data_IF_949108054191
#
_entry.id   IF_949108054191
#
_cell.length_a   1.000
_cell.length_b   1.000
_cell.length_c   1.000
_cell.angle_alpha   90.00
_cell.angle_beta   90.00
_cell.angle_gamma   90.00
#
_symmetry.space_group_name_H-M   'P 1'
#
loop_
_entity.id
_entity.type
_entity.pdbx_description
1 polymer ?
#
# COMPACT_ATOMS: atom_id res chain seq x y z
N UNK A 1 -6.36 -11.76 -22.47
CA UNK A 1 -6.39 -11.99 -20.52
C UNK A 1 -6.63 -10.58 -20.14
N UNK A 2 -7.63 -10.72 -20.30
CA UNK A 2 -7.52 -8.73 -19.45
C UNK A 2 -7.58 -8.62 -17.80
N UNK A 3 -6.53 -7.76 -17.30
CA UNK A 3 -6.49 -7.10 -16.15
C UNK A 3 -7.53 -6.22 -15.99
N UNK A 4 -7.93 -6.30 -15.13
CA UNK A 4 -9.33 -5.59 -14.42
C UNK A 4 -8.34 -4.36 -13.67
N UNK A 5 -7.96 -3.14 -13.86
CA UNK A 5 -7.22 -2.13 -12.88
C UNK A 5 -8.52 -1.56 -12.33
N UNK A 6 -8.58 -1.73 -11.08
CA UNK A 6 -9.98 -0.68 -10.23
C UNK A 6 -8.82 -0.06 -9.22
N UNK A 7 -9.33 1.24 -9.85
CA UNK A 7 -9.05 2.41 -8.64
C UNK A 7 -9.68 1.85 -7.55
N UNK A 8 -8.84 1.68 -6.18
CA UNK A 8 -10.02 1.47 -4.94
C UNK A 8 -9.36 2.30 -4.14
N UNK A 9 -10.28 3.70 -3.75
CA UNK A 9 -9.63 4.69 -2.64
C UNK A 9 -9.83 3.67 -1.08
N UNK A 10 -9.80 3.11 -0.62
CA UNK A 10 -9.94 2.31 0.86
C UNK A 10 -9.56 3.38 2.01
N UNK A 11 -10.49 4.15 2.24
CA UNK A 11 -10.43 4.59 3.18
C UNK A 11 -11.06 3.42 4.72
N UNK A 12 -10.40 2.45 5.31
CA UNK A 12 -11.02 1.63 6.36
C UNK A 12 -9.49 1.60 7.29
N UNK A 13 -10.28 1.06 8.38
CA UNK A 13 -9.04 1.13 9.44
C UNK A 13 -8.12 0.16 9.12
N UNK A 14 -6.83 0.68 9.27
CA UNK A 14 -5.24 0.04 8.62
C UNK A 14 -5.54 -1.42 9.04
N UNK A 15 -6.58 -2.23 10.04
CA UNK A 15 -6.19 -3.90 10.23
C UNK A 15 -7.33 -4.02 8.91
N UNK A 16 -8.10 -3.15 8.31
CA UNK A 16 -8.57 -3.75 7.03
C UNK A 16 -7.32 -3.87 5.41
N UNK A 17 -6.56 -2.87 5.97
CA UNK A 17 -5.08 -2.44 4.85
C UNK A 17 -4.67 -4.04 4.45
N UNK A 18 -4.37 -4.30 5.70
CA UNK A 18 -3.43 -5.10 6.16
C UNK A 18 -3.72 -6.60 5.79
N UNK A 19 -5.59 -7.28 5.90
CA UNK A 19 -6.21 -7.78 5.45
C UNK A 19 -6.42 -7.97 4.25
N UNK A 20 -6.42 -6.88 3.50
CA UNK A 20 -7.15 -7.00 1.98
C UNK A 20 -5.96 -6.59 0.59
N UNK A 21 -4.62 -5.59 1.33
CA UNK A 21 -3.72 -5.51 0.59
C UNK A 21 -2.54 -6.69 0.72
N UNK A 22 -2.15 -7.61 -0.58
CA UNK A 22 -0.55 -7.86 -0.74
C UNK A 22 0.38 -7.57 -1.39
N UNK A 23 1.52 -7.79 -1.40
CA UNK A 23 2.76 -7.70 -2.74
C UNK A 23 2.21 -8.50 -3.22
N UNK A 24 2.46 -8.01 -4.85
CA UNK A 24 2.39 -8.69 -5.78
C UNK A 24 3.67 -9.36 -6.29
N UNK A 25 3.62 -9.97 -6.94
CA UNK A 25 5.43 -10.68 -7.27
C UNK A 25 6.37 -10.06 -8.11
N UNK A 26 5.44 -9.00 -9.18
CA UNK A 26 5.80 -8.05 -9.92
C UNK A 26 6.35 -6.89 -9.23
N UNK A 27 6.18 -7.15 -8.42
CA UNK A 27 6.33 -6.09 -7.70
C UNK A 27 7.79 -5.80 -7.01
N UNK A 28 8.80 -4.24 -7.95
CA UNK A 28 10.44 -4.34 -7.84
C UNK A 28 11.09 -4.18 -7.05
N UNK A 29 9.94 -3.53 -5.66
CA UNK A 29 10.41 -2.77 -4.38
C UNK A 29 11.16 -4.13 -3.50
N UNK A 30 12.19 -4.27 -2.75
CA UNK A 30 13.07 -5.41 -1.80
C UNK A 30 11.89 -5.03 -0.67
N UNK A 31 10.86 -5.96 -0.71
CA UNK A 31 10.08 -5.59 0.62
C UNK A 31 10.77 -5.39 2.03
N UNK A 32 12.04 -6.68 1.77
CA UNK A 32 12.88 -6.53 3.40
C UNK A 32 13.47 -5.11 4.07
N UNK A 33 13.75 -4.58 2.73
CA UNK A 33 14.35 -3.14 3.03
C UNK A 33 12.91 -1.66 3.39
N UNK A 34 11.51 -2.16 3.03
CA UNK A 34 10.56 -0.91 3.61
C UNK A 34 10.30 -1.01 4.80
N UNK A 35 10.94 -0.67 5.96
CA UNK A 35 11.15 -0.32 7.19
C UNK A 35 10.77 1.45 7.63
N UNK A 36 11.23 1.96 8.68
CA UNK A 36 11.13 3.13 9.37
C UNK A 36 12.10 3.86 8.52
N UNK A 37 13.49 3.68 8.23
CA UNK A 37 15.14 4.36 7.85
C UNK A 37 14.08 4.51 6.23
N UNK A 38 13.83 3.86 5.40
CA UNK A 38 12.88 3.80 4.10
C UNK A 38 11.90 4.55 4.12
N UNK A 39 11.33 5.07 5.20
CA UNK A 39 10.06 5.38 4.89
C UNK A 39 10.15 7.27 5.76
N UNK A 40 10.92 7.33 6.19
CA UNK A 40 10.95 8.41 7.07
C UNK A 40 10.62 9.73 6.66
N UNK A 41 11.34 9.97 5.20
CA UNK A 41 10.48 11.40 4.47
C UNK A 41 9.04 11.52 4.28
N UNK A 42 8.27 9.86 3.80
CA UNK A 42 6.61 10.13 3.64
C UNK A 42 5.83 10.20 4.58
N UNK A 43 6.56 9.49 5.84
CA UNK A 43 5.62 9.06 7.01
C UNK A 43 4.88 10.34 7.52
N UNK A 44 5.78 11.61 8.29
CA UNK A 44 5.54 12.82 8.44
C UNK A 44 4.59 13.59 7.67
N UNK A 45 4.52 13.39 5.77
CA UNK A 45 3.68 13.85 5.10
C UNK A 45 2.28 13.16 5.12
N UNK A 46 2.36 12.14 5.30
CA UNK A 46 1.16 11.04 5.23
C UNK A 46 0.37 11.36 6.04
N UNK A 47 0.88 11.76 7.20
CA UNK A 47 0.06 12.02 8.83
C UNK A 47 -0.32 13.24 8.39
N UNK A 48 0.01 14.42 7.89
CA UNK A 48 -0.28 15.97 7.98
C UNK A 48 -1.57 15.50 6.57
N UNK A 49 -0.92 15.38 5.11
CA UNK A 49 -2.06 15.30 4.42
C UNK A 49 -2.59 14.32 3.90
N UNK A 50 -2.69 13.35 4.34
CA UNK A 50 -3.13 11.53 4.19
C UNK A 50 -1.95 10.91 2.91
N UNK A 51 -2.80 10.00 2.10
CA UNK A 51 -2.11 9.42 0.83
C UNK A 51 -2.55 10.69 -0.11
N UNK A 52 -1.38 11.19 -0.48
CA UNK A 52 -2.08 11.74 -2.10
C UNK A 52 -2.05 10.99 -3.40
N UNK A 53 -1.07 9.74 -3.48
CA UNK A 53 -0.90 9.24 -4.40
C UNK A 53 -1.50 7.82 -4.52
N UNK A 54 -2.14 7.27 -5.44
CA UNK A 54 -3.15 6.05 -5.31
C UNK A 54 -1.79 4.82 -5.45
N UNK A 55 -1.80 3.55 -4.81
CA UNK A 55 -1.37 2.61 -5.38
C UNK A 55 -1.94 1.69 -6.63
N UNK A 56 -0.66 1.02 -7.01
CA UNK A 56 -1.49 -0.07 -8.37
C UNK A 56 -1.22 -1.17 -7.76
N UNK A 57 -2.33 -1.76 -8.07
CA UNK A 57 -2.51 -3.45 -7.64
C UNK A 57 -3.37 -4.11 -8.64
N UNK A 58 -3.21 -4.85 -8.61
CA UNK A 58 -3.79 -6.27 -9.07
C UNK A 58 -5.12 -6.80 -7.84
N UNK A 59 -6.61 -6.88 -8.55
CA UNK A 59 -7.54 -7.28 -7.48
C UNK A 59 -7.72 -8.90 -8.09
N UNK A 60 -7.71 -9.86 -7.18
CA UNK A 60 -7.36 -11.31 -7.58
C UNK A 60 -8.23 -11.80 -6.11
N UNK A 61 -9.33 -12.24 -6.12
CA UNK A 61 -9.90 -13.08 -4.81
C UNK A 61 -10.38 -12.55 -3.80
N UNK A 62 -10.70 -11.46 -4.52
CA UNK A 62 -11.47 -10.27 -2.88
C UNK A 62 -9.74 -9.75 -2.22
N UNK A 63 -8.60 -9.73 -2.79
CA UNK A 63 -7.47 -9.19 -2.58
C UNK A 63 -6.96 -8.01 -3.87
N UNK A 64 -5.94 -7.30 -2.81
CA UNK A 64 -5.28 -6.18 -3.65
C UNK A 64 -4.06 -6.62 -3.64
N UNK A 65 -3.27 -7.47 -4.76
CA UNK A 65 -1.80 -6.97 -4.93
C UNK A 65 -1.26 -6.39 -5.16
N UNK A 66 -0.57 -5.16 -4.47
CA UNK A 66 0.42 -4.23 -5.10
C UNK A 66 1.74 -4.88 -5.96
N UNK A 67 1.49 -3.72 -6.94
CA UNK A 67 2.74 -3.33 -7.75
C UNK A 67 3.38 -2.51 -7.44
N UNK A 68 2.99 -1.38 -7.01
CA UNK A 68 3.29 -0.21 -6.31
C UNK A 68 2.90 0.21 -5.05
N UNK A 69 3.07 1.25 -4.27
CA UNK A 69 2.68 1.74 -3.36
C UNK A 69 2.94 1.15 -1.80
N UNK A 70 4.12 0.16 -1.59
CA UNK A 70 4.59 -0.90 -0.28
C UNK A 70 5.52 0.40 0.38
N UNK A 71 5.35 1.20 0.37
CA UNK A 71 5.92 2.39 1.40
C UNK A 71 4.68 2.99 1.80
N UNK A 72 4.20 3.84 0.90
CA UNK A 72 2.54 4.43 1.45
C UNK A 72 2.01 3.25 2.13
N UNK A 73 1.89 2.18 1.88
CA UNK A 73 1.02 0.71 2.35
C UNK A 73 1.22 0.80 4.07
N UNK A 74 3.15 0.56 3.62
CA UNK A 74 3.44 0.50 4.97
C UNK A 74 3.53 1.41 6.46
N UNK A 75 3.22 2.65 5.78
CA UNK A 75 3.14 3.96 6.60
C UNK A 75 1.94 3.79 7.30
N UNK A 76 0.71 3.58 6.04
CA UNK A 76 -0.71 3.82 6.49
C UNK A 76 -1.15 2.46 7.56
N UNK A 77 -0.41 1.54 7.79
CA UNK A 77 -0.45 0.45 8.68
C UNK A 77 0.67 0.96 9.98
N UNK A 78 1.09 1.77 10.35
CA UNK A 78 2.10 1.61 11.22
C UNK A 78 1.38 3.48 11.86
N UNK A 79 0.79 4.03 11.06
CA UNK A 79 0.08 5.10 11.40
C UNK A 79 -1.49 4.72 12.54
N UNK A 80 -1.35 3.13 12.45
CA UNK A 80 -3.11 2.94 12.96
C UNK A 80 -2.67 1.54 13.81
N UNK A 81 -1.37 1.05 14.01
CA UNK A 81 -0.96 -0.20 14.78
C UNK A 81 0.14 -0.02 15.80
#
# INVERSE_FOLDING_TARGET
MGVKLKLATLSSPAQKLLIKTLVHELNPRNQEAVDDLSTREILPLIKENGVTTEAIAVYRDGQFYLIEGSRRRFCCIKMFG
#
